data_IF_355051863225
#
_entry.id   IF_355051863225
#
_cell.length_a   1.000
_cell.length_b   1.000
_cell.length_c   1.000
_cell.angle_alpha   90.00
_cell.angle_beta   90.00
_cell.angle_gamma   90.00
#
_symmetry.space_group_name_H-M   'P 1'
#
loop_
_entity.id
_entity.type
_entity.pdbx_description
1 polymer ?
#
# COMPACT_ATOMS: atom_id res chain seq x y z
N UNK A 1 -2.74 -13.29 -8.32
CA UNK A 1 -2.35 -12.73 -7.23
C UNK A 1 -1.10 -12.01 -6.86
N UNK A 2 -0.47 -10.50 -7.18
CA UNK A 2 0.77 -9.63 -7.38
C UNK A 2 0.77 -8.90 -6.25
N UNK A 3 1.87 -9.40 -5.37
CA UNK A 3 2.11 -8.16 -4.41
C UNK A 3 3.75 -8.14 -5.06
N UNK A 4 4.18 -6.79 -4.73
CA UNK A 4 4.98 -6.51 -5.46
C UNK A 4 5.78 -5.37 -4.45
N UNK A 5 7.30 -4.56 -4.42
CA UNK A 5 7.33 -3.60 -3.62
C UNK A 5 8.62 -3.49 -4.79
N UNK A 6 8.86 -2.03 -4.87
CA UNK A 6 9.67 -0.53 -5.42
C UNK A 6 10.36 -0.17 -5.05
N UNK A 7 11.56 0.22 -4.50
CA UNK A 7 12.37 0.94 -3.72
C UNK A 7 12.59 2.02 -4.62
N UNK A 8 11.70 3.09 -4.78
CA UNK A 8 11.91 4.32 -5.63
C UNK A 8 12.92 5.18 -4.98
N UNK A 9 13.16 5.37 -3.96
CA UNK A 9 14.14 6.22 -3.42
C UNK A 9 14.81 5.88 -2.05
N UNK A 10 16.23 5.96 -2.17
CA UNK A 10 16.97 5.03 -1.25
C UNK A 10 17.85 5.75 -0.92
N UNK A 11 18.18 7.17 -0.96
CA UNK A 11 18.74 8.46 -0.72
C UNK A 11 17.86 8.76 0.86
N UNK A 12 18.78 9.31 1.64
CA UNK A 12 18.30 10.17 2.49
C UNK A 12 18.94 11.48 2.39
N UNK A 13 18.84 12.66 2.95
CA UNK A 13 18.82 14.41 2.94
C UNK A 13 19.06 14.51 1.61
N UNK A 14 19.66 14.28 0.54
CA UNK A 14 20.11 14.45 -0.83
C UNK A 14 20.11 13.81 -1.88
N UNK A 15 18.98 14.24 -2.74
CA UNK A 15 19.17 13.41 -4.21
C UNK A 15 20.45 13.04 -4.42
N UNK A 16 20.74 12.04 -4.76
CA UNK A 16 22.31 11.55 -5.76
C UNK A 16 22.03 11.56 -7.47
N UNK A 17 22.51 11.90 -8.13
CA UNK A 17 22.55 11.13 -9.50
C UNK A 17 22.08 9.64 -9.77
N UNK A 18 20.23 9.34 -10.26
CA UNK A 18 20.12 8.25 -10.19
C UNK A 18 19.61 7.55 -9.51
N UNK A 19 19.40 8.09 -7.59
CA UNK A 19 19.30 8.18 -6.38
C UNK A 19 18.52 8.69 -6.11
N UNK A 20 17.35 8.81 -5.93
CA UNK A 20 16.40 9.34 -4.96
C UNK A 20 16.09 9.40 -3.80
N UNK A 21 15.50 10.49 -3.06
CA UNK A 21 15.33 10.10 -1.75
C UNK A 21 14.30 9.52 -1.72
N UNK A 22 13.80 9.14 -0.04
CA UNK A 22 13.20 7.81 0.83
C UNK A 22 11.99 7.88 0.17
N UNK A 23 11.22 6.63 -0.68
CA UNK A 23 10.35 6.19 -0.89
C UNK A 23 9.99 5.07 -1.59
N UNK A 24 9.14 4.04 -1.14
CA UNK A 24 8.95 3.01 -1.57
C UNK A 24 7.51 2.68 -2.19
N UNK A 25 7.14 1.79 -3.07
CA UNK A 25 5.61 1.86 -3.35
C UNK A 25 5.82 0.19 -3.06
N UNK A 26 4.50 -0.34 -2.96
CA UNK A 26 3.55 -1.77 -2.86
C UNK A 26 2.54 -1.45 -3.84
N UNK A 27 2.69 -2.33 -4.48
CA UNK A 27 1.46 -2.82 -5.94
C UNK A 27 1.21 -4.13 -5.07
N UNK A 28 -0.52 -4.08 -5.18
CA UNK A 28 -1.66 -5.21 -4.83
C UNK A 28 -2.57 -5.05 -5.77
N UNK A 29 -2.39 -6.20 -6.46
CA UNK A 29 -3.70 -6.62 -7.21
C UNK A 29 -3.93 -5.42 -8.28
N UNK A 30 -3.27 -4.46 -8.88
CA UNK A 30 -3.10 -2.81 -9.77
C UNK A 30 -3.44 -1.96 -8.56
N UNK A 31 -3.55 -1.49 -7.48
CA UNK A 31 -4.05 -0.80 -6.56
C UNK A 31 -1.97 -0.20 -6.19
N UNK A 32 -1.67 0.49 -5.40
CA UNK A 32 -0.73 1.28 -5.45
C UNK A 32 -0.70 2.07 -4.20
N UNK A 33 0.22 1.60 -2.84
CA UNK A 33 0.45 2.56 -2.10
C UNK A 33 1.78 2.82 -2.07
N UNK A 34 2.00 4.16 -1.58
CA UNK A 34 3.13 4.81 -1.18
C UNK A 34 3.60 5.23 -0.48
N UNK A 35 4.34 4.70 0.18
CA UNK A 35 4.99 5.06 1.17
C UNK A 35 6.49 5.73 1.48
N UNK A 36 6.29 7.15 2.08
CA UNK A 36 6.67 8.27 1.71
C UNK A 36 7.27 8.53 0.59
N UNK A 37 7.48 9.85 0.67
CA UNK A 37 7.53 10.45 -0.64
C UNK A 37 8.47 11.97 -0.98
N UNK A 38 9.91 10.98 -0.89
CA UNK A 38 11.03 12.05 -1.01
C UNK A 38 10.86 12.62 -2.43
N UNK A 39 12.27 13.96 -2.48
CA UNK A 39 12.43 14.43 -3.52
C UNK A 39 12.77 13.38 -4.84
N UNK A 40 12.06 13.54 -6.20
CA UNK A 40 12.75 12.43 -7.10
C UNK A 40 11.29 11.09 -7.27
N UNK A 41 10.48 10.96 -6.05
CA UNK A 41 9.72 10.18 -6.33
C UNK A 41 8.61 9.64 -8.03
N UNK A 42 8.51 11.00 -8.35
CA UNK A 42 7.49 11.25 -9.51
C UNK A 42 8.34 10.59 -10.59
N UNK A 43 10.26 10.73 -10.50
CA UNK A 43 10.63 10.36 -11.63
C UNK A 43 10.82 8.60 -11.59
N UNK A 44 10.92 8.00 -10.55
CA UNK A 44 11.07 6.61 -10.14
C UNK A 44 9.83 5.86 -10.55
N UNK A 45 8.67 6.55 -10.29
CA UNK A 45 7.72 6.27 -10.84
C UNK A 45 7.50 6.06 -12.22
N UNK A 46 7.57 7.26 -13.05
CA UNK A 46 7.86 7.28 -14.39
C UNK A 46 8.85 6.12 -15.22
N UNK A 47 9.88 5.57 -14.47
CA UNK A 47 11.08 4.97 -15.18
C UNK A 47 10.50 3.61 -14.86
N UNK A 48 9.86 3.72 -13.89
CA UNK A 48 9.68 1.83 -13.51
C UNK A 48 8.06 2.02 -14.15
N UNK A 49 7.43 2.76 -15.02
CA UNK A 49 5.89 2.53 -15.84
C UNK A 49 4.98 2.15 -14.82
N UNK A 50 4.89 2.88 -13.70
CA UNK A 50 3.93 2.66 -12.06
C UNK A 50 3.52 4.03 -12.49
N UNK A 51 1.98 3.95 -12.79
CA UNK A 51 0.71 4.89 -13.25
C UNK A 51 -0.01 5.80 -11.85
N UNK A 52 0.77 6.39 -11.87
CA UNK A 52 0.74 7.59 -10.46
C UNK A 52 -0.63 7.63 -10.27
N UNK A 53 -1.50 7.80 -11.29
CA UNK A 53 -3.14 7.58 -11.09
C UNK A 53 -3.78 6.97 -10.20
N UNK A 54 -2.83 5.53 -10.41
CA UNK A 54 -3.75 4.70 -9.27
C UNK A 54 -3.16 4.35 -7.88
N UNK A 55 -2.41 5.99 -7.91
CA UNK A 55 -2.04 5.70 -6.26
C UNK A 55 -2.91 6.11 -5.07
N UNK A 56 -4.04 5.10 -4.15
CA UNK A 56 -4.84 5.52 -3.59
C UNK A 56 -4.62 5.76 -2.51
N UNK A 57 -3.83 5.24 -1.53
CA UNK A 57 -3.10 5.87 -0.52
C UNK A 57 -1.67 6.32 -0.48
N UNK A 58 -1.21 7.40 0.16
CA UNK A 58 0.21 7.94 0.37
C UNK A 58 -0.34 7.70 2.24
N UNK A 59 1.17 7.15 2.60
CA UNK A 59 1.86 6.64 3.89
C UNK A 59 2.69 7.70 4.16
N UNK A 60 3.27 8.87 5.36
CA UNK A 60 4.03 9.82 5.30
C UNK A 60 4.83 9.33 6.77
N UNK A 61 5.62 8.76 7.37
CA UNK A 61 6.34 8.14 8.02
C UNK A 61 6.88 9.47 9.21
N UNK A 62 7.15 10.58 8.68
CA UNK A 62 7.68 11.59 9.18
C UNK A 62 7.76 12.81 8.60
N UNK A 63 8.10 14.17 9.42
CA UNK A 63 7.94 15.25 8.52
C UNK A 63 9.88 16.16 8.26
N UNK A 64 10.40 14.79 8.17
CA UNK A 64 11.82 15.32 7.74
C UNK A 64 11.69 15.59 5.98
N UNK A 65 12.27 16.59 5.12
CA UNK A 65 12.46 16.96 4.32
C UNK A 65 12.52 15.79 3.05
N UNK A 66 13.49 14.85 3.41
CA UNK A 66 13.51 13.78 2.25
C UNK A 66 12.79 12.85 2.23
N UNK A 67 11.54 13.03 3.14
CA UNK A 67 10.49 11.84 2.89
C UNK A 67 9.14 13.12 2.62
N UNK A 68 9.22 13.71 2.48
CA UNK A 68 7.95 14.70 2.07
C UNK A 68 8.07 15.72 0.58
N UNK A 69 9.55 16.16 0.48
CA UNK A 69 9.33 17.32 -0.57
C UNK A 69 8.79 16.64 -1.79
N UNK A 70 8.60 15.32 -2.03
CA UNK A 70 8.18 15.23 -3.15
C UNK A 70 6.75 14.75 -3.47
N UNK A 71 6.30 15.03 -2.36
CA UNK A 71 4.72 15.17 -2.60
C UNK A 71 3.75 15.97 -3.47
N UNK A 72 4.44 17.27 -3.22
CA UNK A 72 3.61 18.53 -4.06
C UNK A 72 3.59 17.73 -5.62
N UNK A 73 4.83 17.20 -6.19
CA UNK A 73 4.93 16.76 -7.29
C UNK A 73 3.90 16.18 -7.67
N UNK A 74 3.98 14.92 -6.64
CA UNK A 74 3.31 14.00 -7.02
C UNK A 74 1.24 14.57 -6.75
N UNK A 75 0.78 15.25 -6.11
CA UNK A 75 -0.36 15.83 -6.13
C UNK A 75 -0.54 16.78 -7.57
N UNK A 76 0.42 17.31 -8.03
CA UNK A 76 -0.11 18.08 -9.08
C UNK A 76 0.20 17.24 -10.28
N UNK A 77 0.98 16.05 -10.71
CA UNK A 77 0.96 15.31 -11.40
C UNK A 77 -0.08 14.42 -11.26
N UNK A 78 -0.83 13.73 -9.98
CA UNK A 78 -2.06 13.46 -10.38
C UNK A 78 -3.05 13.84 -11.00
N UNK A 79 -3.53 15.09 -10.84
CA UNK A 79 -4.25 16.28 -11.55
C UNK A 79 -4.07 16.44 -12.60
N UNK A 80 -3.36 16.21 -13.26
CA UNK A 80 -2.51 16.80 -14.82
C UNK A 80 -3.24 15.42 -15.81
N UNK A 81 -3.15 14.07 -14.95
CA UNK A 81 -3.82 12.69 -15.63
C UNK A 81 -5.44 12.86 -15.51
N UNK A 82 -6.27 13.76 -15.22
CA UNK A 82 -7.20 13.35 -14.73
C UNK A 82 -8.03 12.68 -13.56
N UNK A 83 -7.72 12.67 -12.57
CA UNK A 83 -7.75 12.13 -11.45
C UNK A 83 -9.12 12.59 -11.17
N UNK A 84 -9.99 11.55 -10.99
CA UNK A 84 -11.43 11.70 -10.33
C UNK A 84 -11.45 11.13 -8.46
N UNK A 85 -10.78 9.65 -8.35
CA UNK A 85 -11.15 9.11 -7.47
C UNK A 85 -10.26 9.97 -6.11
N UNK A 86 -10.70 10.16 -5.20
CA UNK A 86 -10.10 11.01 -3.63
C UNK A 86 -8.82 10.22 -3.54
N UNK A 87 -7.80 10.88 -2.94
CA UNK A 87 -6.33 10.90 -2.69
C UNK A 87 -6.48 10.72 -0.86
N UNK A 88 -6.26 9.62 -0.55
CA UNK A 88 -5.96 9.45 1.24
C UNK A 88 -4.51 9.74 1.86
N UNK A 89 -4.06 10.37 2.38
CA UNK A 89 -2.85 10.50 2.68
C UNK A 89 -2.90 9.94 4.70
N UNK A 90 -2.33 9.35 4.84
CA UNK A 90 -2.32 9.17 6.20
C UNK A 90 -0.54 10.04 6.76
N UNK A 91 -0.49 10.02 7.80
CA UNK A 91 0.91 11.25 8.55
C UNK A 91 0.99 11.61 9.85
N UNK A 92 1.96 12.44 9.82
CA UNK A 92 1.72 13.29 11.13
C UNK A 92 1.46 13.95 11.12
N UNK A 93 0.54 14.80 12.60
CA UNK A 93 -0.42 16.24 12.11
C UNK A 93 -0.16 17.24 11.43
N UNK A 94 1.07 17.20 11.37
CA UNK A 94 1.42 18.69 10.50
C UNK A 94 1.76 18.12 9.02
N UNK A 95 0.95 17.32 8.28
CA UNK A 95 1.00 17.04 6.93
C UNK A 95 0.17 17.70 6.76
N UNK A 96 -1.22 17.98 7.24
CA UNK A 96 -2.21 18.57 6.52
C UNK A 96 -1.65 20.22 6.07
N UNK A 97 -1.26 20.95 7.00
CA UNK A 97 -0.59 21.84 7.46
C UNK A 97 0.43 22.36 6.22
N UNK A 98 1.14 21.56 6.28
CA UNK A 98 2.60 21.44 4.86
C UNK A 98 1.49 21.25 3.09
N UNK A 99 0.69 20.29 3.27
CA UNK A 99 0.11 20.54 2.16
C UNK A 99 -0.81 21.75 1.84
N UNK A 100 -2.04 21.67 2.32
CA UNK A 100 -2.34 23.74 2.59
C UNK A 100 -1.47 24.57 2.15
N UNK A 101 -0.10 24.53 2.94
CA UNK A 101 0.07 25.63 2.35
C UNK A 101 1.27 25.66 1.39
N UNK A 102 1.50 24.20 0.72
CA UNK A 102 2.05 24.42 -0.60
C UNK A 102 1.38 24.78 -1.29
N UNK A 103 -0.48 24.09 -1.36
CA UNK A 103 -1.35 24.31 -2.11
C UNK A 103 -1.56 25.69 -2.89
N UNK A 104 -1.50 26.64 -1.14
CA UNK A 104 -1.95 28.39 -1.19
C UNK A 104 -0.38 29.06 -1.99
N UNK A 105 0.48 28.47 -1.71
CA UNK A 105 1.75 29.44 -1.68
C UNK A 105 1.73 28.96 -3.50
N UNK A 106 1.92 28.14 -3.82
CA UNK A 106 2.42 27.52 -5.35
C UNK A 106 0.97 27.74 -6.44
N UNK A 107 -0.01 28.33 -5.94
CA UNK A 107 -1.13 28.07 -6.38
C UNK A 107 -1.34 26.82 -7.14
N UNK A 108 -1.61 25.55 -6.73
CA UNK A 108 -1.72 24.47 -6.77
C UNK A 108 -3.09 24.28 -7.08
N UNK A 109 -3.55 24.02 -8.77
CA UNK A 109 -4.86 23.49 -9.02
C UNK A 109 -4.87 22.10 -9.39
N UNK A 110 -5.58 21.19 -7.91
CA UNK A 110 -6.09 19.97 -7.88
C UNK A 110 -7.40 19.76 -7.97
N UNK A 111 -7.88 18.72 -8.47
CA UNK A 111 -9.18 18.83 -8.90
C UNK A 111 -9.79 17.64 -8.87
N UNK A 112 -9.09 16.74 -7.49
CA UNK A 112 -9.95 16.11 -7.07
C UNK A 112 -9.63 15.68 -5.32
N UNK A 113 -10.43 14.82 -4.70
CA UNK A 113 -10.38 15.37 -3.34
C UNK A 113 -8.91 14.51 -2.57
N UNK A 114 -8.16 15.48 -1.65
CA UNK A 114 -7.34 15.02 -0.50
C UNK A 114 -7.86 14.71 0.63
N UNK A 115 -7.76 13.71 1.08
CA UNK A 115 -8.60 13.27 2.26
C UNK A 115 -6.65 13.14 3.30
N UNK A 116 -6.65 13.99 4.14
CA UNK A 116 -5.45 13.90 5.09
C UNK A 116 -5.97 13.31 6.19
N UNK A 117 -4.58 11.93 6.71
CA UNK A 117 -5.72 11.70 8.23
C UNK A 117 -4.28 11.66 8.94
N UNK A 118 -4.34 11.54 10.68
CA UNK A 118 -3.27 11.31 11.46
C UNK A 118 -3.10 10.11 11.25
N UNK A 119 -2.03 9.35 11.56
CA UNK A 119 -1.35 7.83 11.43
C UNK A 119 -1.77 7.79 12.87
N UNK A 120 -2.21 7.73 13.48
CA UNK A 120 -2.43 6.85 14.66
C UNK A 120 -1.69 5.49 15.14
N UNK A 121 -1.13 4.91 16.30
CA UNK A 121 -0.82 3.35 16.66
C UNK A 121 -2.32 3.06 16.37
N UNK A 122 -1.85 1.77 15.82
CA UNK A 122 -2.84 0.85 15.21
C UNK A 122 -3.60 0.59 14.02
N UNK A 123 -4.53 -0.14 13.45
CA UNK A 123 -4.83 -0.26 12.46
C UNK A 123 -5.50 1.11 11.71
N UNK A 124 -4.92 1.50 10.65
CA UNK A 124 -5.42 2.25 9.81
C UNK A 124 -6.58 2.35 8.64
N UNK A 125 -5.84 1.12 8.53
CA UNK A 125 -6.76 0.00 7.15
C UNK A 125 -7.25 -1.22 7.19
N UNK A 126 -8.41 -1.74 7.52
CA UNK A 126 -9.17 -3.24 7.33
C UNK A 126 -10.22 -3.40 6.75
N UNK A 127 -9.67 -4.50 5.81
CA UNK A 127 -10.77 -4.86 4.67
C UNK A 127 -10.64 -6.26 4.43
N UNK A 128 -11.60 -7.00 3.49
CA UNK A 128 -12.04 -8.29 3.44
C UNK A 128 -10.23 -9.06 3.12
N UNK A 129 -9.14 -8.28 2.87
CA UNK A 129 -8.05 -8.71 1.98
C UNK A 129 -6.74 -8.58 2.61
N UNK A 130 -6.38 -7.15 3.15
CA UNK A 130 -5.38 -6.98 3.96
C UNK A 130 -5.58 -5.63 5.19
N UNK A 131 -5.32 -5.79 6.10
CA UNK A 131 -4.45 -4.65 7.07
C UNK A 131 -3.47 -4.04 6.81
N UNK A 132 -3.39 -2.51 7.11
CA UNK A 132 -2.55 -0.83 7.37
C UNK A 132 -2.43 -1.08 8.79
N UNK A 133 -1.59 -1.50 9.76
CA UNK A 133 -1.10 -0.77 10.73
C UNK A 133 -0.75 -0.07 10.98
N UNK A 134 -0.03 1.28 11.73
CA UNK A 134 0.55 2.01 12.18
C UNK A 134 1.53 1.76 13.51
N UNK A 135 2.61 2.30 13.72
CA UNK A 135 3.31 2.06 15.28
C UNK A 135 4.44 2.98 15.10
N UNK A 136 4.35 3.18 16.36
CA UNK A 136 5.48 4.86 16.78
C UNK A 136 7.36 3.93 16.56
N UNK A 137 7.88 4.68 15.97
CA UNK A 137 9.56 4.37 15.82
C UNK A 137 10.10 5.63 16.88
N UNK A 138 11.47 5.35 17.35
CA UNK A 138 12.26 5.99 18.14
C UNK A 138 13.41 6.92 16.77
N UNK A 139 13.12 8.28 16.68
CA UNK A 139 13.34 9.28 15.85
C UNK A 139 13.64 10.30 16.76
N UNK A 140 14.37 11.51 15.77
CA UNK A 140 14.34 12.79 16.23
C UNK A 140 13.23 13.64 16.27
N UNK A 141 12.32 13.13 15.68
CA UNK A 141 10.47 13.74 15.41
C UNK A 141 9.89 12.50 15.13
N UNK A 142 8.46 12.85 15.75
CA UNK A 142 7.22 11.72 16.20
C UNK A 142 7.46 11.16 14.61
N UNK A 143 7.74 9.86 14.45
CA UNK A 143 7.84 9.03 13.28
C UNK A 143 7.31 7.55 13.65
N UNK A 144 6.12 7.14 12.50
CA UNK A 144 5.67 5.77 12.05
C UNK A 144 6.20 5.03 11.62
N UNK A 145 6.20 4.16 11.73
CA UNK A 145 6.24 2.68 11.04
C UNK A 145 5.56 1.95 10.32
N UNK A 146 5.31 1.44 9.41
CA UNK A 146 3.66 1.28 8.79
C UNK A 146 4.09 -0.70 8.80
N UNK A 147 2.85 -1.23 8.80
CA UNK A 147 2.75 -2.69 8.38
C UNK A 147 1.65 -2.74 7.22
N UNK A 148 2.24 -3.60 6.52
CA UNK A 148 0.70 -4.22 5.25
C UNK A 148 0.77 -5.64 5.48
N UNK A 149 -0.72 -5.72 5.89
CA UNK A 149 -0.44 -7.33 6.24
C UNK A 149 -1.75 -8.02 5.34
N UNK A 150 -1.60 -8.89 4.12
CA UNK A 150 -2.48 -9.40 3.73
C UNK A 150 -3.18 -11.12 4.88
N UNK A 151 -4.52 -10.71 4.32
CA UNK A 151 -5.44 -11.40 5.16
C UNK A 151 -5.31 -13.12 4.81
N UNK A 152 -5.45 -14.11 5.62
CA UNK A 152 -5.08 -15.51 4.71
C UNK A 152 -6.67 -15.41 3.96
N UNK A 153 -6.04 -16.33 2.86
CA UNK A 153 -6.94 -16.50 1.85
C UNK A 153 -6.83 -18.07 1.61
N UNK A 154 -8.17 -19.11 1.19
CA UNK A 154 -7.85 -20.10 0.34
C UNK A 154 -6.77 -20.12 -0.49
N UNK A 155 -5.95 -21.13 -0.12
CA UNK A 155 -4.89 -21.66 -0.79
C UNK A 155 -5.63 -21.99 -2.55
N UNK A 156 -4.43 -22.24 -3.46
CA UNK A 156 -4.73 -22.94 -4.88
C UNK A 156 -5.38 -24.17 -4.25
N UNK A 157 -6.59 -24.53 -4.99
CA UNK A 157 -7.33 -25.61 -5.04
C UNK A 157 -7.38 -26.86 -6.38
N UNK A 158 -6.87 -27.78 -5.62
CA UNK A 158 -6.46 -28.88 -7.23
C UNK A 158 -7.14 -30.01 -7.30
N UNK A 159 -8.12 -29.72 -8.08
CA UNK A 159 -9.40 -30.81 -8.10
C UNK A 159 -8.72 -31.82 -8.30
N UNK A 160 -7.76 -32.14 -9.23
CA UNK A 160 -6.97 -33.53 -9.67
C UNK A 160 -6.50 -33.82 -8.50
N UNK A 161 -5.92 -33.55 -7.24
CA UNK A 161 -5.63 -34.09 -5.83
C UNK A 161 -6.74 -34.77 -5.07
N UNK A 162 -7.40 -33.79 -4.79
CA UNK A 162 -8.81 -34.33 -4.39
C UNK A 162 -9.43 -35.45 -4.76
N UNK A 163 -10.03 -35.33 -6.27
CA UNK A 163 -10.70 -36.81 -6.74
C UNK A 163 -9.18 -37.78 -6.79
N UNK A 164 -7.92 -37.61 -6.78
CA UNK A 164 -7.03 -38.96 -6.34
C UNK A 164 -7.17 -39.13 -5.27
N UNK A 165 -7.51 -38.77 -4.23
CA UNK A 165 -7.63 -38.84 -2.59
C UNK A 165 -9.27 -39.32 -2.07
N UNK A 166 -10.07 -39.51 -3.60
CA UNK A 166 -11.35 -40.36 -3.51
C UNK A 166 -12.42 -39.19 -2.99
N UNK A 167 -12.21 -37.69 -2.77
CA UNK A 167 -13.42 -36.50 -2.17
C UNK A 167 -13.89 -36.64 -3.55
N UNK A 168 -15.12 -36.44 -3.28
CA UNK A 168 -16.30 -36.46 -4.03
C UNK A 168 -16.34 -35.03 -4.09
N UNK A 169 -16.41 -34.44 -5.13
CA UNK A 169 -16.80 -33.52 -5.74
C UNK A 169 -18.05 -32.51 -5.23
N UNK A 170 -17.84 -31.36 -4.48
CA UNK A 170 -19.05 -30.86 -4.01
C UNK A 170 -18.20 -30.35 -2.59
N UNK A 171 -19.30 -30.02 -1.21
CA UNK A 171 -19.04 -29.15 -0.33
C UNK A 171 -17.47 -29.41 0.54
N UNK A 172 -17.34 -30.77 0.96
CA UNK A 172 -15.88 -31.40 1.01
C UNK A 172 -14.80 -30.45 0.08
N UNK A 173 -14.72 -30.12 -0.52
CA UNK A 173 -13.89 -29.24 -1.53
C UNK A 173 -13.86 -28.18 -1.13
N UNK A 174 -15.45 -27.22 -0.96
CA UNK A 174 -15.24 -25.99 -0.35
C UNK A 174 -14.72 -25.74 1.01
N UNK A 175 -14.91 -26.77 2.00
CA UNK A 175 -14.31 -26.88 3.47
C UNK A 175 -12.84 -27.08 3.32
N UNK A 176 -12.44 -27.73 1.96
CA UNK A 176 -10.84 -28.18 2.16
C UNK A 176 -10.13 -26.63 1.14
N UNK A 177 -10.65 -26.35 0.83
CA UNK A 177 -9.99 -24.94 0.18
C UNK A 177 -10.41 -23.54 1.43
N UNK A 178 -11.23 -23.97 2.07
CA UNK A 178 -11.40 -22.71 3.27
C UNK A 178 -10.31 -22.80 4.06
N UNK A 179 -9.58 -23.89 4.24
CA UNK A 179 -8.72 -24.75 4.98
C UNK A 179 -9.20 -25.61 6.47
N UNK A 180 -10.11 -25.89 5.84
CA UNK A 180 -10.32 -26.76 7.33
C UNK A 180 -10.34 -28.51 7.12
N UNK A 181 -10.14 -29.57 7.89
CA UNK A 181 -10.22 -30.41 7.56
C UNK A 181 -11.30 -31.59 7.04
N UNK A 182 -11.22 -32.65 6.63
CA UNK A 182 -12.95 -32.96 6.23
C UNK A 182 -12.68 -34.65 6.55
N UNK A 183 -13.52 -35.42 6.68
CA UNK A 183 -13.65 -36.92 7.17
C UNK A 183 -14.01 -37.41 5.85
N UNK A 184 -13.65 -38.45 5.48
CA UNK A 184 -14.71 -39.18 4.37
C UNK A 184 -15.53 -40.30 5.02
N UNK A 185 -16.48 -40.60 4.55
CA UNK A 185 -17.24 -41.53 4.83
C UNK A 185 -16.41 -43.16 5.14
N UNK A 186 -15.17 -43.43 4.43
CA UNK A 186 -14.26 -44.49 5.05
C UNK A 186 -13.16 -43.99 6.28
N UNK A 187 -13.86 -42.85 7.28
CA UNK A 187 -13.42 -43.02 8.24
C UNK A 187 -11.67 -41.66 8.00
N UNK A 188 -11.57 -41.52 6.76
CA UNK A 188 -9.76 -41.31 6.38
C UNK A 188 -10.11 -39.51 6.76
N UNK A 189 -9.22 -38.66 7.58
CA UNK A 189 -9.37 -37.44 7.87
C UNK A 189 -8.45 -36.97 6.71
N UNK A 190 -8.91 -35.91 5.82
CA UNK A 190 -8.08 -35.28 4.43
C UNK A 190 -7.64 -34.01 5.71
N UNK A 191 -6.36 -33.56 5.45
CA UNK A 191 -6.06 -31.89 5.76
C UNK A 191 -5.99 -31.10 4.53
N UNK A 192 -6.33 -30.05 4.48
CA UNK A 192 -6.51 -28.72 3.75
C UNK A 192 -4.93 -28.56 2.89
#
# INVERSE_FOLDING_TARGET
MNFEVFALGTSGMMPLPNRFLTSAMVRRDGDLFLFDCGEGTQISLKMLNLKWKKINTIFISHMHADHVTGLPGILMLSSQVDRDDPLTIYGPPRLKEYIDANRRILDMYINYEIIVKVAHPGILIDNDEFTVSAFPLAHTKPCTGFVMEEKLRPGEFHPELASGLGIPMGPLWGKLQKGFSVTLDDGRVIQP
#
